data_IF_153258283345
#
_entry.id   IF_153258283345
#
_cell.length_a   1.000
_cell.length_b   1.000
_cell.length_c   1.000
_cell.angle_alpha   90.00
_cell.angle_beta   90.00
_cell.angle_gamma   90.00
#
_symmetry.space_group_name_H-M   'P 1'
#
loop_
_entity.id
_entity.type
_entity.pdbx_description
1 polymer ?
#
# COMPACT_ATOMS: atom_id res chain seq x y z
N UNK A 1 -42.47 39.56 -11.48
CA UNK A 1 -41.41 38.93 -11.14
C UNK A 1 -40.44 40.07 -9.97
N UNK A 2 -40.40 39.91 -9.04
CA UNK A 2 -39.67 41.25 -8.21
C UNK A 2 -37.78 40.99 -8.91
N UNK A 3 -37.30 42.42 -8.35
CA UNK A 3 -36.06 42.62 -8.76
C UNK A 3 -35.28 41.76 -7.32
N UNK A 4 -36.08 42.12 -6.11
CA UNK A 4 -35.25 41.42 -4.95
C UNK A 4 -35.35 39.76 -5.10
N UNK A 5 -36.11 39.24 -5.62
CA UNK A 5 -36.27 37.71 -5.93
C UNK A 5 -35.24 36.93 -7.17
N UNK A 6 -35.18 37.79 -8.10
CA UNK A 6 -34.39 37.47 -8.95
C UNK A 6 -32.84 37.72 -8.45
N UNK A 7 -32.52 38.75 -7.78
CA UNK A 7 -31.00 39.05 -7.09
C UNK A 7 -31.01 37.43 -6.25
N UNK A 8 -31.85 37.28 -5.77
CA UNK A 8 -31.67 36.22 -4.59
C UNK A 8 -31.48 34.58 -4.86
N UNK A 9 -32.37 34.50 -6.23
CA UNK A 9 -32.07 33.20 -7.23
C UNK A 9 -30.40 33.42 -7.78
N UNK A 10 -30.31 34.57 -8.23
CA UNK A 10 -29.00 34.60 -8.76
C UNK A 10 -27.68 34.28 -8.23
N UNK A 11 -28.17 35.27 -6.88
CA UNK A 11 -27.03 34.89 -5.81
C UNK A 11 -26.90 33.11 -5.39
N UNK A 12 -28.30 32.83 -5.02
CA UNK A 12 -28.01 30.99 -4.99
C UNK A 12 -27.51 30.37 -6.11
N UNK A 13 -27.85 30.61 -7.11
CA UNK A 13 -27.47 29.43 -8.32
C UNK A 13 -25.70 29.72 -8.15
N UNK A 14 -25.59 30.82 -8.44
CA UNK A 14 -23.51 31.31 -7.61
C UNK A 14 -23.25 30.43 -6.33
N UNK A 15 -24.18 30.18 -5.65
CA UNK A 15 -23.50 29.71 -4.49
C UNK A 15 -23.28 28.04 -4.59
N UNK A 16 -24.87 27.74 -5.45
CA UNK A 16 -24.82 26.25 -5.69
C UNK A 16 -23.74 25.86 -6.30
N UNK A 17 -23.16 26.39 -7.93
CA UNK A 17 -22.31 26.19 -8.14
C UNK A 17 -20.84 26.49 -7.88
N UNK A 18 -20.78 27.09 -6.88
CA UNK A 18 -19.10 27.22 -6.58
C UNK A 18 -18.96 26.38 -5.92
N UNK A 19 -20.28 25.84 -4.90
CA UNK A 19 -20.55 24.57 -4.23
C UNK A 19 -19.98 23.01 -5.27
N UNK A 20 -20.28 23.17 -6.09
CA UNK A 20 -20.17 22.03 -6.94
C UNK A 20 -19.01 22.20 -7.89
N UNK A 21 -18.22 22.97 -8.18
CA UNK A 21 -16.50 23.27 -7.94
C UNK A 21 -16.07 23.24 -7.27
N UNK A 22 -16.22 22.96 -5.80
CA UNK A 22 -15.35 22.51 -4.92
C UNK A 22 -15.30 21.44 -4.30
N UNK A 23 -16.56 20.75 -4.54
CA UNK A 23 -16.68 19.44 -4.04
C UNK A 23 -16.30 18.34 -5.07
N UNK A 24 -16.16 19.40 -6.69
CA UNK A 24 -15.91 18.72 -7.74
C UNK A 24 -14.23 18.48 -7.28
N UNK A 25 -13.61 19.58 -7.15
CA UNK A 25 -11.83 19.91 -6.87
C UNK A 25 -11.50 19.03 -6.03
N UNK A 26 -12.70 19.23 -4.44
CA UNK A 26 -12.20 18.02 -3.48
C UNK A 26 -12.31 16.75 -3.93
N UNK A 27 -12.84 16.15 -4.59
CA UNK A 27 -13.29 14.93 -5.30
C UNK A 27 -11.93 14.46 -5.81
N UNK A 28 -11.67 15.26 -7.20
CA UNK A 28 -10.87 15.16 -8.02
C UNK A 28 -9.26 15.72 -7.05
N UNK A 29 -9.03 15.90 -6.12
CA UNK A 29 -7.71 16.05 -5.14
C UNK A 29 -8.17 14.79 -4.20
N UNK A 30 -8.88 14.38 -3.92
CA UNK A 30 -8.91 13.18 -3.29
C UNK A 30 -8.46 12.24 -4.14
N UNK A 31 -8.96 12.10 -5.12
CA UNK A 31 -9.28 10.72 -6.47
C UNK A 31 -7.51 10.36 -6.90
N UNK A 32 -7.03 11.71 -7.44
CA UNK A 32 -5.55 12.35 -7.91
C UNK A 32 -4.68 12.16 -7.02
N UNK A 33 -4.70 12.41 -5.34
CA UNK A 33 -3.57 12.77 -4.86
C UNK A 33 -3.12 11.73 -4.57
N UNK A 34 -1.56 11.74 -4.78
CA UNK A 34 -0.38 10.62 -5.24
C UNK A 34 -0.39 9.97 -3.62
N UNK A 35 -0.75 8.40 -3.22
CA UNK A 35 -0.32 7.86 -1.80
C UNK A 35 0.08 8.91 -0.78
N UNK A 36 -0.53 9.05 0.57
CA UNK A 36 0.29 8.85 1.77
C UNK A 36 0.97 8.11 2.18
N UNK A 37 1.08 6.50 1.82
CA UNK A 37 1.84 5.74 2.27
C UNK A 37 3.25 5.94 1.68
N UNK A 38 3.49 6.64 0.85
CA UNK A 38 4.55 7.10 0.25
C UNK A 38 6.04 7.79 1.58
N UNK A 39 4.96 8.51 2.41
CA UNK A 39 5.67 9.83 3.04
C UNK A 39 6.21 8.86 4.48
N UNK A 40 5.40 7.42 4.26
CA UNK A 40 5.40 6.64 6.02
C UNK A 40 7.49 5.72 5.49
N UNK A 41 7.90 6.02 4.19
CA UNK A 41 8.95 5.27 3.96
C UNK A 41 10.12 6.32 4.72
N UNK A 42 11.23 5.92 5.40
CA UNK A 42 12.11 6.30 5.75
C UNK A 42 13.10 6.31 4.98
N UNK A 43 14.39 7.42 5.25
CA UNK A 43 15.34 7.38 3.90
C UNK A 43 16.16 6.25 4.59
N UNK A 44 16.18 5.62 5.82
CA UNK A 44 16.88 4.14 6.05
C UNK A 44 16.64 3.05 5.48
N UNK A 45 15.50 3.38 5.06
CA UNK A 45 15.02 1.95 4.36
C UNK A 45 16.29 1.39 3.39
N UNK A 46 16.04 0.23 3.59
CA UNK A 46 17.69 -0.58 2.46
C UNK A 46 16.52 -0.77 0.59
N UNK A 47 15.51 -0.80 0.62
CA UNK A 47 14.00 -0.72 0.00
C UNK A 47 12.95 -1.16 -0.14
N UNK A 48 12.07 -0.84 -1.24
CA UNK A 48 10.49 -0.75 -1.23
C UNK A 48 9.79 -0.92 -2.63
N UNK A 49 9.05 -1.58 -2.16
CA UNK A 49 8.26 -2.03 -3.28
C UNK A 49 6.44 -1.87 -2.74
N UNK A 50 6.13 -1.43 -4.22
CA UNK A 50 4.64 0.02 -4.04
C UNK A 50 4.47 -0.41 -5.21
N UNK A 51 3.36 -0.52 -5.15
CA UNK A 51 2.13 -1.35 -6.29
C UNK A 51 1.12 -0.24 -5.91
N UNK A 52 0.45 0.50 -6.89
CA UNK A 52 -1.28 1.35 -7.51
C UNK A 52 -2.32 0.51 -7.54
N UNK A 53 -2.91 -0.13 -6.67
CA UNK A 53 -4.12 -1.10 -7.14
C UNK A 53 -5.64 -0.03 -7.71
N UNK A 54 -5.26 1.11 -7.64
CA UNK A 54 -6.86 1.63 -8.34
C UNK A 54 -7.39 1.59 -9.53
N UNK A 55 -5.95 1.50 -10.22
CA UNK A 55 -6.28 1.31 -11.88
C UNK A 55 -6.80 -0.14 -12.17
N UNK A 56 -6.78 -1.19 -11.08
CA UNK A 56 -7.30 -2.77 -10.98
C UNK A 56 -8.92 -2.26 -11.05
N UNK A 57 -9.24 -1.12 -9.89
CA UNK A 57 -11.07 -0.96 -9.75
C UNK A 57 -11.58 -0.61 -10.75
N UNK A 58 -11.01 0.10 -11.97
CA UNK A 58 -11.62 0.69 -13.20
C UNK A 58 -11.82 -0.60 -14.02
N UNK A 59 -10.16 -1.55 -14.38
CA UNK A 59 -10.57 -2.28 -15.38
C UNK A 59 -11.31 -3.60 -15.22
N UNK A 60 -12.05 -3.57 -13.88
CA UNK A 60 -12.59 -5.03 -13.17
C UNK A 60 -14.24 -4.24 -13.01
N UNK A 61 -14.35 -3.41 -13.19
CA UNK A 61 -15.79 -2.43 -13.25
C UNK A 61 -16.44 -3.04 -13.99
N UNK A 62 -16.21 -3.83 -14.96
CA UNK A 62 -16.75 -5.15 -16.31
C UNK A 62 -17.27 -6.28 -15.80
N UNK A 63 -16.12 -6.85 -14.89
CA UNK A 63 -16.68 -8.11 -14.04
C UNK A 63 -17.13 -8.82 -12.80
N UNK A 64 -18.12 -9.53 -12.83
CA UNK A 64 -18.52 -9.63 -11.76
C UNK A 64 -18.22 -10.30 -10.87
N UNK A 65 -15.99 -10.80 -10.68
CA UNK A 65 -15.33 -11.41 -9.80
C UNK A 65 -14.85 -10.57 -9.96
N UNK A 66 -14.17 -10.52 -8.50
CA UNK A 66 -13.06 -9.72 -8.21
C UNK A 66 -11.89 -10.36 -8.92
N UNK A 67 -10.26 -9.68 -9.13
CA UNK A 67 -9.83 -10.05 -9.62
C UNK A 67 -8.64 -11.01 -8.63
N UNK A 68 -7.85 -12.59 -8.44
CA UNK A 68 -7.88 -13.51 -8.06
C UNK A 68 -6.02 -12.87 -7.03
N UNK A 69 -5.87 -11.53 -7.62
CA UNK A 69 -4.76 -10.88 -6.96
C UNK A 69 -5.64 -10.05 -5.42
N UNK A 70 -6.93 -9.81 -5.66
CA UNK A 70 -7.42 -8.93 -4.51
C UNK A 70 -7.97 -10.08 -3.81
N UNK A 71 -8.44 -11.08 -4.31
CA UNK A 71 -8.82 -12.17 -3.13
C UNK A 71 -7.77 -12.84 -2.40
N UNK A 72 -6.57 -13.33 -3.12
CA UNK A 72 -5.51 -13.25 -2.78
C UNK A 72 -4.48 -12.50 -1.41
N UNK A 73 -4.75 -11.09 -1.39
CA UNK A 73 -4.63 -9.76 -0.40
C UNK A 73 -5.60 -9.65 0.57
N UNK A 74 -6.92 -10.34 0.03
CA UNK A 74 -7.97 -10.57 0.93
C UNK A 74 -7.62 -11.84 2.07
N UNK A 75 -7.17 -12.59 1.64
CA UNK A 75 -6.77 -14.21 2.20
C UNK A 75 -5.62 -13.82 2.98
N UNK A 76 -4.56 -12.92 2.89
CA UNK A 76 -3.03 -12.56 3.81
C UNK A 76 -3.67 -11.51 4.66
N UNK A 77 -4.47 -11.07 4.32
CA UNK A 77 -5.42 -9.95 5.37
C UNK A 77 -5.79 -10.78 6.64
N UNK A 78 -6.73 -11.98 5.93
CA UNK A 78 -7.21 -12.57 6.93
C UNK A 78 -6.16 -13.62 7.68
N UNK A 79 -5.06 -14.06 7.09
CA UNK A 79 -4.16 -14.63 8.04
C UNK A 79 -3.67 -13.92 9.12
N UNK A 80 -3.67 -12.61 9.54
CA UNK A 80 -3.15 -12.03 10.45
C UNK A 80 -4.19 -12.34 11.72
N UNK A 81 -3.17 -12.66 12.95
CA UNK A 81 -4.27 -13.44 14.08
C UNK A 81 -5.26 -12.12 14.32
N UNK A 82 -5.15 -10.70 14.11
CA UNK A 82 -6.08 -9.58 14.21
C UNK A 82 -7.09 -9.19 13.40
N UNK A 83 -7.31 -10.37 12.39
CA UNK A 83 -8.06 -10.50 11.36
C UNK A 83 -8.99 -11.57 10.95
N UNK A 84 -8.40 -12.54 11.68
CA UNK A 84 -9.21 -14.14 11.36
C UNK A 84 -10.04 -14.31 11.12
N UNK A 85 -11.44 -13.31 11.79
CA UNK A 85 -12.91 -13.33 11.88
C UNK A 85 -13.48 -12.19 10.55
N UNK A 86 -12.75 -11.74 9.80
CA UNK A 86 -12.65 -10.60 9.03
C UNK A 86 -13.20 -11.54 7.37
N UNK A 87 -14.14 -11.30 6.97
CA UNK A 87 -14.71 -11.84 5.66
C UNK A 87 -14.04 -10.66 4.47
N UNK A 88 -14.44 -9.56 4.74
CA UNK A 88 -14.20 -8.25 3.91
C UNK A 88 -13.30 -7.31 4.74
N UNK A 89 -12.31 -7.33 4.12
CA UNK A 89 -11.22 -6.17 4.82
C UNK A 89 -12.07 -4.75 4.90
N UNK A 90 -12.82 -4.56 3.73
CA UNK A 90 -13.61 -3.05 4.02
C UNK A 90 -14.80 -2.48 5.19
N UNK A 91 -14.82 -4.28 5.86
CA UNK A 91 -15.29 -3.69 7.06
C UNK A 91 -14.80 -2.56 8.04
N UNK A 92 -13.74 -3.38 8.23
CA UNK A 92 -12.68 -2.12 9.28
C UNK A 92 -12.17 -0.92 8.50
N UNK A 93 -12.28 -1.15 7.51
CA UNK A 93 -12.00 0.40 6.30
C UNK A 93 -11.14 0.16 5.87
N UNK A 94 -10.57 -0.69 5.63
CA UNK A 94 -8.99 -1.27 4.97
C UNK A 94 -9.75 -0.77 2.98
N UNK A 95 -8.69 -0.49 2.91
CA UNK A 95 -8.84 0.31 1.15
C UNK A 95 -8.14 -0.75 0.14
N UNK A 96 -8.58 -1.81 -0.12
CA UNK A 96 -7.91 -2.86 -1.17
C UNK A 96 -7.54 -2.42 -2.41
N UNK A 97 -8.41 -1.59 -3.01
CA UNK A 97 -8.30 -0.59 -4.16
C UNK A 97 -7.65 1.07 -4.05
N UNK A 98 -6.65 0.68 -3.59
CA UNK A 98 -5.64 1.68 -3.03
C UNK A 98 -4.40 1.85 -3.27
N UNK A 99 -3.20 1.34 -2.78
CA UNK A 99 -2.26 1.35 -2.52
C UNK A 99 -1.53 0.51 -1.64
N UNK A 100 -0.71 -0.50 -2.16
CA UNK A 100 0.34 -1.21 -1.22
C UNK A 100 1.60 -1.04 -1.52
N UNK A 101 1.97 -0.86 -0.16
CA UNK A 101 3.63 -0.89 -0.17
C UNK A 101 4.03 -1.47 0.94
N UNK A 102 5.00 -2.15 0.85
CA UNK A 102 6.03 -2.95 1.70
C UNK A 102 7.68 -2.31 1.41
N UNK A 103 8.32 -2.41 2.59
CA UNK A 103 9.16 -1.64 2.85
C UNK A 103 10.32 -2.43 4.16
N UNK A 104 11.36 -2.63 3.15
CA UNK A 104 12.59 -3.01 4.59
C UNK A 104 13.42 -1.69 5.45
N UNK A 105 13.45 -2.36 6.69
CA UNK A 105 14.93 -1.57 7.67
C UNK A 105 15.19 -2.65 7.92
N UNK A 106 16.44 -1.94 8.39
CA UNK A 106 17.69 -2.71 9.07
C UNK A 106 16.54 -4.00 10.47
N UNK A 107 15.39 -3.19 11.05
CA UNK A 107 14.90 -3.48 12.45
C UNK A 107 13.72 -4.55 12.07
N UNK A 108 13.68 -4.26 10.75
CA UNK A 108 12.58 -5.64 10.18
C UNK A 108 11.72 -4.94 8.87
N UNK A 109 10.19 -5.84 8.84
CA UNK A 109 9.31 -5.66 7.82
C UNK A 109 8.62 -4.65 7.52
N UNK A 110 8.05 -3.62 7.14
CA UNK A 110 6.62 -2.88 7.00
C UNK A 110 5.75 -3.56 5.72
N UNK A 111 4.45 -3.45 6.13
CA UNK A 111 3.67 -3.83 5.23
C UNK A 111 2.15 -2.72 5.12
N UNK A 112 2.15 -1.57 4.30
CA UNK A 112 1.33 -0.72 4.73
C UNK A 112 0.03 -0.90 3.39
N UNK A 113 -1.03 -0.35 4.16
CA UNK A 113 -2.04 -0.69 3.67
C UNK A 113 -2.61 0.84 3.42
N UNK A 114 -3.88 1.71 2.58
CA UNK A 114 -4.28 2.62 3.23
C UNK A 114 -5.63 2.62 3.71
N UNK A 115 -5.90 3.13 4.50
CA UNK A 115 -7.42 3.08 4.80
C UNK A 115 -8.48 4.18 4.34
N UNK A 116 -9.53 3.51 3.94
CA UNK A 116 -10.94 4.23 3.26
C UNK A 116 -11.21 5.12 5.30
N UNK A 117 -11.31 3.99 5.59
CA UNK A 117 -12.11 5.02 7.08
C UNK A 117 -11.29 4.99 8.28
N UNK A 118 -10.33 5.68 8.84
CA UNK A 118 -9.77 5.67 9.95
C UNK A 118 -10.99 5.43 11.26
N UNK A 119 -11.84 5.99 11.28
CA UNK A 119 -12.63 5.87 12.46
C UNK A 119 -13.57 4.70 12.33
N UNK A 120 -13.67 3.21 11.27
CA UNK A 120 -14.70 2.36 11.48
C UNK A 120 -12.79 1.74 11.73
N UNK A 121 -11.58 1.70 11.61
CA UNK A 121 -10.23 1.28 11.58
C UNK A 121 -10.41 1.46 13.40
N UNK A 122 -10.48 2.06 14.41
CA UNK A 122 -10.32 2.78 15.02
C UNK A 122 -11.21 2.07 15.98
N UNK A 123 -12.70 1.86 15.71
CA UNK A 123 -13.33 0.72 16.51
C UNK A 123 -13.43 -0.63 16.40
N UNK A 124 -12.69 -0.88 15.25
CA UNK A 124 -12.58 -2.28 15.15
C UNK A 124 -11.09 -2.64 15.48
N UNK A 125 -10.38 -1.80 16.02
CA UNK A 125 -8.80 -2.06 16.85
C UNK A 125 -9.22 -1.76 18.19
N UNK A 126 -9.83 -1.31 18.64
CA UNK A 126 -10.73 -1.50 19.95
C UNK A 126 -11.10 -2.67 20.53
N UNK A 127 -12.18 -3.02 19.28
CA UNK A 127 -13.15 -4.31 19.39
C UNK A 127 -11.97 -5.70 19.63
N UNK A 128 -11.08 -5.72 18.74
CA UNK A 128 -9.67 -6.60 18.74
C UNK A 128 -9.11 -6.58 19.85
N UNK A 129 -8.19 -5.39 20.57
CA UNK A 129 -8.25 -5.13 22.21
C UNK A 129 -9.41 -5.94 22.86
N UNK A 130 -10.53 -5.65 22.94
CA UNK A 130 -11.45 -6.08 23.95
C UNK A 130 -11.56 -8.15 24.28
N UNK A 131 -11.45 -8.09 22.67
CA UNK A 131 -11.55 -9.36 21.94
C UNK A 131 -10.38 -10.27 22.58
N UNK A 132 -9.17 -9.56 23.23
CA UNK A 132 -8.21 -10.47 23.50
C UNK A 132 -7.15 -10.82 22.81
N UNK A 133 -7.73 -10.60 21.75
CA UNK A 133 -6.33 -10.58 20.34
C UNK A 133 -5.29 -9.91 19.80
N UNK A 134 -4.91 -8.21 20.74
CA UNK A 134 -4.49 -7.41 20.82
C UNK A 134 -4.07 -7.70 22.50
N UNK A 135 -2.60 -7.64 22.79
CA UNK A 135 -1.87 -7.84 23.83
C UNK A 135 -1.63 -6.48 24.33
N UNK A 136 -1.62 -5.18 23.99
CA UNK A 136 -1.23 -3.72 24.25
C UNK A 136 -2.17 -3.15 23.27
N UNK A 137 -2.24 -1.99 23.91
CA UNK A 137 -2.99 -0.77 22.68
C UNK A 137 -2.27 0.88 23.18
N UNK A 138 -1.61 1.37 22.39
CA UNK A 138 -1.10 2.31 22.91
C UNK A 138 -1.39 3.90 21.95
N UNK A 139 -1.95 4.90 22.76
CA UNK A 139 -1.74 6.24 21.42
C UNK A 139 -0.86 6.92 21.91
N UNK A 140 -0.05 7.40 20.91
CA UNK A 140 1.46 7.98 21.22
C UNK A 140 1.12 9.35 20.55
N UNK A 141 0.11 9.33 20.65
CA UNK A 141 -0.84 11.57 19.84
C UNK A 141 -0.33 11.12 17.91
N UNK A 142 0.59 10.83 17.78
CA UNK A 142 1.08 10.88 16.37
C UNK A 142 0.93 9.58 15.39
N UNK A 143 0.73 8.70 16.69
CA UNK A 143 0.25 7.04 15.66
C UNK A 143 -0.51 6.22 16.74
N UNK A 144 -1.68 5.56 16.28
CA UNK A 144 -2.36 4.27 17.42
C UNK A 144 -0.97 3.29 16.96
N UNK A 145 -0.71 2.52 18.16
CA UNK A 145 -0.50 1.31 17.72
C UNK A 145 -0.84 0.14 18.87
N UNK A 146 -0.34 -1.15 18.34
CA UNK A 146 -1.06 -2.51 19.47
C UNK A 146 -0.20 -3.49 19.13
N UNK A 147 0.34 -4.34 20.10
CA UNK A 147 0.99 -5.51 19.97
C UNK A 147 0.13 -6.72 19.73
N UNK A 148 0.34 -7.64 18.70
CA UNK A 148 -0.45 -9.18 18.50
C UNK A 148 -0.42 -9.90 19.82
N UNK A 149 -1.48 -10.33 20.36
CA UNK A 149 -1.17 -11.00 21.64
C UNK A 149 -0.02 -12.19 22.04
N UNK A 150 -0.18 -12.80 20.43
CA UNK A 150 0.51 -14.38 20.48
C UNK A 150 2.02 -13.91 19.72
N UNK A 151 2.11 -13.29 18.91
CA UNK A 151 3.01 -12.82 18.04
C UNK A 151 3.81 -11.31 17.96
N UNK A 152 5.42 -11.64 18.00
CA UNK A 152 5.78 -10.67 17.76
C UNK A 152 5.39 -9.17 16.88
N UNK A 153 4.15 -9.14 16.62
CA UNK A 153 3.86 -8.20 15.33
C UNK A 153 2.66 -7.14 15.86
N UNK A 154 3.53 -5.66 14.95
CA UNK A 154 2.45 -5.08 15.84
C UNK A 154 1.77 -4.46 14.76
N UNK A 155 0.92 -3.74 14.89
CA UNK A 155 -0.44 -2.82 14.57
C UNK A 155 -0.28 -1.43 14.56
N UNK A 156 0.15 -0.61 13.56
CA UNK A 156 0.38 0.89 13.97
C UNK A 156 -1.05 1.46 12.98
N UNK A 157 -1.26 2.75 13.21
CA UNK A 157 -2.12 3.47 11.91
C UNK A 157 -2.41 4.87 12.94
N UNK A 158 -2.12 5.90 11.68
CA UNK A 158 -2.90 7.15 11.61
C UNK A 158 -2.80 7.82 10.03
N UNK A 159 -3.79 8.80 9.95
CA UNK A 159 -3.78 9.98 8.61
C UNK A 159 -4.07 8.85 7.72
N UNK A 160 -5.23 7.97 7.45
CA UNK A 160 -6.01 6.89 6.37
C UNK A 160 -4.44 6.14 6.11
N UNK A 161 -3.39 6.07 6.75
CA UNK A 161 -2.36 4.68 7.03
C UNK A 161 -2.84 3.62 8.47
N UNK A 162 -2.51 2.35 7.37
CA UNK A 162 -1.87 1.23 8.09
C UNK A 162 -0.64 0.74 8.24
N UNK A 163 -0.12 0.51 8.97
CA UNK A 163 1.07 -0.13 9.13
C UNK A 163 0.95 -1.52 9.88
N UNK A 164 1.21 -2.70 9.21
CA UNK A 164 1.56 -3.70 10.20
C UNK A 164 3.18 -3.89 9.87
N UNK A 165 4.28 -3.88 11.32
CA UNK A 165 5.15 -4.19 11.12
C UNK A 165 5.96 -5.48 12.09
N UNK A 166 6.29 -6.21 11.03
CA UNK A 166 7.20 -7.37 11.31
C UNK A 166 8.63 -7.29 11.92
N UNK A 167 9.11 -6.54 13.36
CA UNK A 167 10.50 -6.97 13.96
C UNK A 167 11.52 -8.47 13.21
N UNK A 168 12.80 -7.98 12.78
CA UNK A 168 13.45 -8.86 12.89
C UNK A 168 13.58 -9.87 13.40
N UNK A 169 13.81 -9.35 14.68
CA UNK A 169 14.30 -10.28 16.05
C UNK A 169 13.07 -10.99 16.69
N UNK A 170 12.64 -11.58 16.71
CA UNK A 170 12.24 -12.86 17.34
C UNK A 170 12.02 -12.58 19.65
N UNK A 171 12.90 -12.03 19.64
CA UNK A 171 12.57 -11.30 20.96
C UNK A 171 12.40 -10.29 21.28
N UNK A 172 10.95 -9.92 22.19
CA UNK A 172 9.79 -8.74 22.17
C UNK A 172 10.91 -7.47 22.90
N UNK A 173 11.48 -6.41 21.89
CA UNK A 173 12.31 -5.06 22.37
C UNK A 173 11.22 -4.20 22.41
N UNK A 174 10.31 -3.64 23.35
CA UNK A 174 9.24 -2.48 22.85
C UNK A 174 9.32 -1.39 22.89
N UNK A 175 10.84 -0.59 23.50
CA UNK A 175 11.52 0.58 23.78
C UNK A 175 11.91 0.13 22.00
N UNK A 176 12.80 -0.58 21.53
CA UNK A 176 13.35 -0.31 20.34
C UNK A 176 12.28 -0.53 19.10
N UNK A 177 11.13 -1.04 19.26
CA UNK A 177 10.15 -0.89 18.14
C UNK A 177 9.11 0.26 18.14
N UNK A 178 9.38 0.42 19.82
CA UNK A 178 8.52 1.92 19.81
C UNK A 178 9.15 2.93 18.61
N UNK A 179 10.71 3.10 19.07
CA UNK A 179 11.50 3.81 18.59
C UNK A 179 11.16 3.89 16.83
N UNK A 180 10.99 2.39 16.31
CA UNK A 180 11.21 2.92 14.94
C UNK A 180 10.01 2.99 14.38
N UNK A 181 8.71 2.39 15.46
CA UNK A 181 7.69 3.22 14.64
C UNK A 181 7.68 4.56 14.90
N UNK A 182 7.69 5.28 15.65
CA UNK A 182 7.89 6.50 15.88
C UNK A 182 8.94 7.40 15.06
N UNK A 183 9.67 6.74 14.02
CA UNK A 183 10.52 6.80 13.04
C UNK A 183 9.53 7.13 11.79
N UNK A 184 8.97 6.29 11.61
CA UNK A 184 7.97 6.04 10.30
C UNK A 184 6.90 6.95 10.32
N UNK A 185 6.49 6.87 11.56
CA UNK A 185 5.46 7.99 11.57
C UNK A 185 5.93 9.70 12.39
N UNK A 186 7.31 9.90 12.15
CA UNK A 186 7.20 11.24 12.38
C UNK A 186 7.18 11.87 11.74
N UNK A 187 6.62 13.16 12.18
CA UNK A 187 5.97 14.45 11.42
C UNK A 187 7.01 15.18 9.93
N UNK A 188 8.23 14.30 10.54
CA UNK A 188 9.57 15.24 9.68
C UNK A 188 9.08 14.52 8.23
N UNK A 189 9.25 15.56 7.25
CA UNK A 189 9.30 15.05 5.87
C UNK A 189 10.71 13.55 5.56
N UNK A 190 10.61 12.64 6.00
CA UNK A 190 12.05 11.77 6.17
C UNK A 190 11.57 11.03 4.59
N UNK A 191 10.85 11.58 3.50
CA UNK A 191 10.58 10.72 2.45
C UNK A 191 11.29 10.31 1.71
N UNK A 192 11.83 9.10 1.73
CA UNK A 192 12.48 8.98 0.26
C UNK A 192 12.05 9.16 -1.14
N UNK A 193 11.02 10.05 -1.04
CA UNK A 193 10.65 11.12 -2.11
C UNK A 193 11.35 12.01 -2.29
N UNK A 194 12.74 12.57 -1.23
CA UNK A 194 13.76 13.53 -1.34
C UNK A 194 14.99 12.83 -2.10
N UNK A 195 14.56 11.80 -2.29
CA UNK A 195 15.35 10.82 -3.34
C UNK A 195 15.39 11.34 -4.33
N UNK A 196 16.12 12.24 -5.57
CA UNK A 196 16.24 12.17 -6.55
C UNK A 196 15.73 11.11 -7.77
N UNK A 197 16.15 9.90 -7.18
CA UNK A 197 16.49 8.70 -8.28
C UNK A 197 15.09 7.97 -7.71
N UNK A 198 14.63 8.10 -6.95
CA UNK A 198 13.27 8.11 -6.18
C UNK A 198 12.25 8.37 -6.94
N UNK A 199 12.17 9.71 -6.81
CA UNK A 199 11.51 11.04 -7.24
C UNK A 199 11.17 10.78 -8.73
N UNK A 200 12.43 10.05 -9.56
CA UNK A 200 12.31 9.84 -10.98
C UNK A 200 11.62 8.47 -11.56
N UNK A 201 11.32 7.53 -10.52
CA UNK A 201 10.49 6.45 -10.58
C UNK A 201 9.17 7.08 -10.34
N UNK A 202 8.77 7.80 -10.15
CA UNK A 202 7.74 8.67 -9.95
C UNK A 202 7.03 9.60 -10.99
N UNK A 203 7.73 9.87 -12.13
CA UNK A 203 7.52 10.96 -13.04
C UNK A 203 6.98 10.32 -14.26
N UNK A 204 6.82 9.03 -14.47
CA UNK A 204 5.54 8.12 -15.30
C UNK A 204 4.62 8.05 -14.73
N UNK A 205 4.27 8.33 -13.16
CA UNK A 205 2.94 7.65 -12.94
C UNK A 205 2.90 5.94 -12.60
N UNK A 206 4.19 5.36 -12.75
CA UNK A 206 3.37 3.85 -12.84
C UNK A 206 2.56 3.22 -11.56
N UNK A 207 2.40 2.27 -12.06
CA UNK A 207 1.51 1.29 -11.21
C UNK A 207 2.15 0.46 -10.23
N UNK A 208 3.94 -0.08 -10.67
CA UNK A 208 4.13 -0.62 -9.76
C UNK A 208 5.92 -0.15 -9.59
N UNK A 209 6.31 -0.04 -8.23
CA UNK A 209 7.78 0.42 -8.37
C UNK A 209 8.79 -0.58 -7.33
N UNK A 210 9.88 -0.64 -7.68
CA UNK A 210 10.68 -1.28 -6.66
C UNK A 210 11.90 -0.59 -6.71
N UNK A 211 13.26 -0.42 -5.28
CA UNK A 211 13.92 0.16 -5.10
C UNK A 211 14.62 -0.29 -4.16
N UNK A 212 16.11 -0.83 -4.73
CA UNK A 212 16.82 -0.89 -3.43
C UNK A 212 17.53 0.07 -3.66
N UNK A 213 19.03 0.13 -2.62
CA UNK A 213 20.11 1.17 -1.44
C UNK A 213 21.28 0.48 -2.75
N UNK A 214 20.77 -1.20 -2.86
CA UNK A 214 22.12 -1.83 -3.48
C UNK A 214 22.21 -2.02 -4.94
N UNK A 215 22.94 -1.52 -5.16
CA UNK A 215 23.31 -1.69 -7.22
C UNK A 215 22.73 -2.61 -7.52
N UNK A 216 23.41 -3.92 -7.18
CA UNK A 216 23.08 -5.25 -7.49
C UNK A 216 22.03 -5.46 -7.53
N UNK A 217 20.54 -5.41 -6.71
CA UNK A 217 19.54 -5.35 -6.84
C UNK A 217 18.95 -4.43 -7.53
N UNK A 218 19.29 -3.34 -8.28
CA UNK A 218 18.41 -2.43 -9.52
C UNK A 218 17.71 -1.46 -8.54
N UNK A 219 16.90 -0.75 -9.56
CA UNK A 219 15.88 0.25 -9.44
C UNK A 219 14.55 -0.19 -10.43
N UNK A 220 13.72 -0.27 -10.57
CA UNK A 220 12.73 -0.86 -11.03
C UNK A 220 11.04 0.22 -11.55
N UNK A 221 10.70 0.40 -12.34
CA UNK A 221 9.35 0.83 -12.55
C UNK A 221 8.50 -0.06 -13.25
N UNK A 222 7.54 -0.15 -13.50
CA UNK A 222 6.64 -0.15 -14.51
C UNK A 222 5.30 0.30 -14.90
N UNK A 223 4.75 1.52 -15.78
CA UNK A 223 4.06 2.57 -15.82
C UNK A 223 2.98 2.11 -17.04
N UNK A 224 2.26 0.95 -16.80
CA UNK A 224 0.97 0.52 -17.61
C UNK A 224 0.52 -0.74 -16.70
N UNK A 225 -0.97 -0.65 -15.90
CA UNK A 225 -1.84 -1.71 -16.35
C UNK A 225 -2.50 -1.63 -17.47
N UNK A 226 -2.63 -2.42 -18.51
CA UNK A 226 -3.29 -2.96 -19.36
C UNK A 226 -4.89 -2.88 -19.24
N UNK A 227 -5.48 -2.07 -20.00
CA UNK A 227 -6.60 -1.83 -20.41
C UNK A 227 -6.68 -3.13 -20.78
N UNK A 228 -7.80 -4.09 -20.18
CA UNK A 228 -8.40 -5.45 -20.66
C UNK A 228 -9.69 -5.01 -21.71
N UNK A 229 -8.93 -4.27 -23.12
CA UNK A 229 -9.80 -4.31 -24.38
C UNK A 229 -10.01 -5.93 -25.23
N UNK A 230 -11.17 -6.70 -25.07
CA UNK A 230 -11.30 -7.44 -25.11
C UNK A 230 -10.09 -8.93 -26.17
N UNK A 231 -9.65 -9.26 -25.11
CA UNK A 231 -8.83 -10.45 -25.53
C UNK A 231 -7.37 -10.30 -25.92
N UNK A 232 -6.98 -9.23 -25.55
CA UNK A 232 -5.53 -9.35 -25.58
C UNK A 232 -4.86 -8.56 -23.94
N UNK A 233 -4.44 -10.07 -22.75
CA UNK A 233 -3.62 -9.40 -21.93
C UNK A 233 -2.75 -8.85 -22.03
N UNK A 234 -2.07 -7.14 -21.31
CA UNK A 234 -1.34 -6.23 -21.68
C UNK A 234 0.00 -6.90 -20.93
N UNK A 235 0.95 -6.46 -21.06
CA UNK A 235 2.14 -6.66 -19.82
C UNK A 235 3.07 -5.73 -19.40
N UNK A 236 3.14 -5.60 -17.91
CA UNK A 236 4.33 -4.96 -17.49
C UNK A 236 5.40 -4.20 -17.72
N UNK A 237 5.54 -3.25 -18.83
CA UNK A 237 7.03 -2.77 -19.45
C UNK A 237 7.57 -2.44 -18.63
N UNK A 238 8.62 -2.64 -18.15
CA UNK A 238 9.84 -2.52 -17.72
C UNK A 238 10.68 -1.28 -17.76
N UNK A 239 11.07 -0.28 -16.79
CA UNK A 239 12.39 0.28 -17.31
C UNK A 239 13.08 0.14 -16.07
N UNK A 240 14.67 0.22 -16.88
CA UNK A 240 15.65 0.46 -16.04
C UNK A 240 16.25 1.49 -16.35
N UNK A 241 16.48 2.60 -16.01
CA UNK A 241 16.91 3.81 -16.10
C UNK A 241 18.52 3.70 -16.46
N UNK A 242 18.95 2.85 -15.65
CA UNK A 242 20.58 3.01 -15.73
C UNK A 242 21.08 1.60 -16.10
N UNK A 243 20.47 0.31 -16.80
CA UNK A 243 21.32 -0.88 -17.07
C UNK A 243 20.70 -1.31 -19.06
N UNK A 244 22.22 -1.43 -19.17
CA UNK A 244 23.04 -1.72 -20.75
C UNK A 244 23.01 -2.70 -20.33
N UNK A 245 22.63 -3.62 -21.46
CA UNK A 245 23.02 -5.18 -21.61
C UNK A 245 22.80 -6.29 -21.00
N UNK A 246 21.76 -6.31 -20.07
CA UNK A 246 21.72 -7.97 -19.59
C UNK A 246 20.55 -7.79 -19.34
N UNK A 247 19.97 -9.46 -19.65
CA UNK A 247 18.42 -9.08 -19.22
C UNK A 247 17.49 -9.11 -18.15
N UNK A 248 16.52 -8.13 -18.33
CA UNK A 248 15.60 -7.32 -17.70
C UNK A 248 15.40 -8.00 -17.00
N UNK A 249 15.93 -7.87 -15.41
CA UNK A 249 15.33 -9.24 -14.33
C UNK A 249 13.82 -8.04 -13.69
N UNK A 250 12.36 -8.89 -13.37
CA UNK A 250 11.65 -8.18 -12.96
C UNK A 250 11.93 -7.61 -11.77
N UNK A 251 11.22 -6.71 -11.16
CA UNK A 251 10.90 -6.11 -9.49
C UNK A 251 10.86 -6.59 -8.64
N UNK A 252 10.16 -8.37 -8.96
CA UNK A 252 9.63 -9.40 -8.27
C UNK A 252 10.91 -10.13 -8.28
N UNK A 253 11.87 -10.32 -9.36
CA UNK A 253 12.95 -11.22 -8.82
C UNK A 253 13.81 -10.35 -8.18
N UNK A 254 14.11 -9.08 -8.38
CA UNK A 254 14.84 -8.48 -7.00
C UNK A 254 14.33 -7.97 -5.77
N UNK A 255 13.14 -8.20 -5.77
CA UNK A 255 12.29 -8.38 -4.40
C UNK A 255 12.87 -9.75 -3.94
N UNK A 256 12.85 -11.02 -4.61
CA UNK A 256 12.76 -12.16 -3.69
C UNK A 256 14.64 -12.17 -3.89
N UNK A 257 15.49 -11.73 -4.09
CA UNK A 257 16.78 -11.19 -3.72
C UNK A 257 16.92 -10.09 -2.60
N UNK A 258 16.00 -9.66 -2.09
CA UNK A 258 16.45 -9.04 -0.91
C UNK A 258 15.58 -9.53 -0.09
N UNK A 259 15.39 -10.98 -0.32
CA UNK A 259 14.65 -11.68 0.93
C UNK A 259 13.02 -12.36 0.90
N UNK A 260 11.88 -12.07 0.16
CA UNK A 260 10.94 -12.65 -0.86
C UNK A 260 11.33 -13.89 -0.82
N UNK A 261 10.72 -14.40 -0.01
CA UNK A 261 10.96 -16.15 -0.42
C UNK A 261 9.63 -16.80 -1.29
N UNK A 262 9.70 -15.75 -2.37
CA UNK A 262 8.80 -16.56 -3.46
C UNK A 262 9.61 -16.80 -5.09
N UNK A 263 8.71 -18.26 -5.29
CA UNK A 263 8.91 -18.31 -6.57
C UNK A 263 8.51 -17.65 -7.75
N UNK A 264 9.32 -17.09 -8.39
CA UNK A 264 9.24 -15.55 -9.23
C UNK A 264 8.88 -16.52 -10.53
N UNK A 265 10.04 -17.07 -10.47
CA UNK A 265 10.19 -17.89 -11.75
C UNK A 265 8.58 -18.45 -12.56
N UNK A 266 8.14 -19.17 -11.95
CA UNK A 266 6.92 -19.87 -12.50
C UNK A 266 5.54 -18.50 -12.73
N UNK A 267 6.30 -17.47 -12.13
CA UNK A 267 5.10 -15.71 -12.40
C UNK A 267 5.28 -15.35 -13.73
N UNK A 268 6.42 -15.29 -14.18
CA UNK A 268 7.00 -14.81 -15.65
C UNK A 268 6.53 -15.63 -17.23
N UNK A 269 6.20 -14.63 -18.09
CA UNK A 269 6.08 -15.27 -19.13
C UNK A 269 7.21 -16.14 -19.98
N UNK A 270 7.14 -16.25 -21.00
CA UNK A 270 8.43 -16.53 -21.84
C UNK A 270 8.95 -15.20 -22.17
N UNK A 271 8.63 -13.92 -22.21
CA UNK A 271 9.54 -12.79 -22.59
C UNK A 271 10.03 -12.19 -20.84
N UNK A 272 10.00 -12.78 -20.09
CA UNK A 272 10.31 -12.11 -18.52
C UNK A 272 9.14 -10.92 -18.36
N UNK A 273 7.81 -10.94 -18.33
CA UNK A 273 6.87 -10.26 -17.99
C UNK A 273 6.15 -10.86 -17.27
N UNK A 274 5.49 -9.71 -16.43
CA UNK A 274 4.72 -10.02 -15.41
C UNK A 274 3.01 -9.32 -15.57
N UNK A 275 1.60 -9.83 -15.01
CA UNK A 275 0.67 -8.91 -15.49
C UNK A 275 0.43 -8.67 -14.18
N UNK A 276 -0.24 -7.44 -13.86
CA UNK A 276 -0.48 -6.22 -12.74
C UNK A 276 -0.99 -7.87 -11.41
N UNK A 277 -2.34 -7.90 -12.09
CA UNK A 277 -2.53 -8.80 -11.31
C UNK A 277 -1.72 -10.06 -10.65
N UNK A 278 -0.82 -10.64 -11.73
CA UNK A 278 0.23 -11.74 -11.10
C UNK A 278 1.05 -10.99 -9.76
N UNK A 279 1.59 -9.83 -10.42
CA UNK A 279 2.44 -9.06 -9.51
C UNK A 279 2.01 -8.53 -7.64
N UNK A 280 0.73 -8.45 -8.14
CA UNK A 280 -0.33 -8.14 -6.88
C UNK A 280 -0.40 -9.73 -5.86
N UNK A 281 -0.39 -10.41 -6.90
CA UNK A 281 -0.64 -11.71 -6.18
C UNK A 281 0.65 -12.36 -5.67
N UNK A 282 1.63 -12.41 -6.03
CA UNK A 282 2.93 -12.35 -5.87
C UNK A 282 3.40 -11.72 -4.83
N UNK A 283 3.32 -10.58 -4.43
CA UNK A 283 3.49 -9.69 -2.95
C UNK A 283 2.56 -10.04 -2.04
N UNK A 284 1.15 -10.55 -2.44
CA UNK A 284 0.72 -10.66 -1.08
C UNK A 284 0.83 -11.94 -1.23
N UNK A 285 0.84 -12.99 -1.80
CA UNK A 285 1.81 -14.68 -1.25
C UNK A 285 3.03 -14.01 -0.62
N UNK A 286 3.92 -13.47 -1.30
CA UNK A 286 5.18 -13.17 0.10
C UNK A 286 5.06 -12.65 0.69
N UNK A 287 4.09 -11.76 1.16
CA UNK A 287 3.72 -11.10 2.66
C UNK A 287 2.92 -12.32 3.48
N UNK A 288 2.10 -12.79 2.70
CA UNK A 288 1.07 -13.98 3.35
C UNK A 288 2.74 -15.14 3.77
N UNK A 289 3.48 -15.62 2.93
CA UNK A 289 4.54 -16.21 3.88
C UNK A 289 5.52 -15.90 4.48
N UNK A 290 5.96 -14.42 4.30
CA UNK A 290 6.31 -13.68 5.59
C UNK A 290 5.46 -13.77 6.51
N UNK A 291 4.43 -13.48 6.95
CA UNK A 291 3.57 -13.55 8.35
C UNK A 291 2.93 -15.33 8.74
N UNK A 292 3.55 -15.97 7.55
CA UNK A 292 2.92 -17.51 8.05
C UNK A 292 4.87 -17.76 8.29
N UNK A 293 5.38 -17.61 7.98
CA UNK A 293 7.07 -18.23 8.42
C UNK A 293 7.74 -17.29 9.81
N UNK A 294 7.20 -16.12 10.57
CA UNK A 294 7.01 -15.53 11.36
C UNK A 294 6.22 -16.15 12.68
N UNK A 295 4.97 -17.53 11.85
CA UNK A 295 4.48 -18.37 12.49
C UNK A 295 4.40 -19.31 13.03
N UNK A 296 5.89 -19.77 12.71
CA UNK A 296 6.43 -21.05 12.82
C UNK A 296 7.83 -21.07 14.00
#
# INVERSE_FOLDING_TARGET
MDKGFRRIVFTLMIFVGLTVLLVGFYLSYNFNAKTRLLQLIPDQSNWFLHVQTKQLRSDFSESPKPPAAIDTLVETISHLAVFKKIKDPKTPGIGLYSDVLVFGMKEGIFFCLSLSSEAKFKIFFQQAFQNGLLALSVDKGNYYYAKCKDKNVYIAFKSKALVVYIPKDTVVNTALNETVLGLIFSNKPNAIMQNSTVKFLYEDDPDMIFYSTKPQYGLSQSAYFPKIEKGKKGHLVFRYPNKEGIANPSPLMLASKVGLTVDVEASLNSNNEITPEEALSLLARALNQYLIFYNQ
#
